data_IF_611418881022
#
_entry.id   IF_611418881022
#
_cell.length_a   1.000
_cell.length_b   1.000
_cell.length_c   1.000
_cell.angle_alpha   90.00
_cell.angle_beta   90.00
_cell.angle_gamma   90.00
#
_symmetry.space_group_name_H-M   'P 1'
#
loop_
_entity.id
_entity.type
_entity.pdbx_description
1 polymer ?
#
# COMPACT_ATOMS: atom_id res chain seq x y z
N UNK A 1 -73.49 -20.86 -32.16
CA UNK A 1 -72.70 -21.97 -32.45
C UNK A 1 -71.28 -21.28 -32.30
N UNK A 2 -70.62 -21.58 -31.42
CA UNK A 2 -69.44 -20.68 -31.04
C UNK A 2 -68.27 -20.71 -32.47
N UNK A 3 -67.84 -19.51 -32.51
CA UNK A 3 -66.47 -18.48 -33.13
C UNK A 3 -65.31 -19.91 -32.61
N UNK A 4 -64.79 -20.23 -33.84
CA UNK A 4 -63.76 -21.35 -33.57
C UNK A 4 -62.35 -19.78 -33.86
N UNK A 5 -61.90 -19.52 -32.39
CA UNK A 5 -60.99 -18.95 -32.40
C UNK A 5 -59.16 -19.54 -32.50
N UNK A 6 -58.28 -19.64 -33.59
CA UNK A 6 -57.00 -19.90 -33.81
C UNK A 6 -56.45 -19.59 -32.84
N UNK A 7 -55.99 -20.96 -32.02
CA UNK A 7 -54.98 -20.72 -31.06
C UNK A 7 -53.75 -20.36 -31.38
N UNK A 8 -52.97 -19.02 -31.48
CA UNK A 8 -52.00 -19.00 -31.40
C UNK A 8 -51.05 -19.54 -30.30
N UNK A 9 -50.13 -20.83 -30.39
CA UNK A 9 -49.17 -21.25 -29.90
C UNK A 9 -48.00 -20.27 -30.01
N UNK A 10 -47.86 -19.59 -28.66
CA UNK A 10 -46.37 -18.32 -28.38
C UNK A 10 -45.14 -19.40 -29.25
N UNK A 11 -44.43 -18.59 -29.57
CA UNK A 11 -43.19 -19.83 -29.93
C UNK A 11 -42.05 -20.15 -29.27
N UNK A 12 -42.06 -21.65 -29.07
CA UNK A 12 -41.28 -22.36 -27.94
C UNK A 12 -39.93 -21.34 -27.75
N UNK A 13 -40.01 -20.85 -26.87
CA UNK A 13 -38.88 -20.02 -26.62
C UNK A 13 -37.35 -20.90 -26.03
N UNK A 14 -36.62 -21.51 -27.05
CA UNK A 14 -35.43 -22.25 -26.91
C UNK A 14 -34.70 -21.82 -25.93
N UNK A 15 -34.49 -22.28 -24.74
CA UNK A 15 -32.41 -22.08 -24.26
C UNK A 15 -31.94 -22.60 -24.21
N UNK A 16 -30.37 -22.32 -24.83
CA UNK A 16 -29.15 -23.02 -24.85
C UNK A 16 -28.55 -22.96 -23.72
N UNK A 17 -28.23 -23.73 -22.46
CA UNK A 17 -27.29 -24.03 -21.51
C UNK A 17 -25.62 -24.46 -22.08
N UNK A 18 -24.76 -24.00 -21.41
CA UNK A 18 -23.23 -23.77 -21.94
C UNK A 18 -22.53 -25.27 -21.00
N UNK A 19 -21.72 -25.39 -21.65
CA UNK A 19 -20.72 -26.29 -20.32
C UNK A 19 -20.48 -25.51 -19.62
N UNK A 20 -20.29 -25.80 -17.82
CA UNK A 20 -19.73 -25.30 -17.12
C UNK A 20 -18.44 -24.93 -17.33
N UNK A 21 -18.20 -23.95 -16.19
CA UNK A 21 -16.77 -22.94 -16.40
C UNK A 21 -15.72 -24.21 -15.63
N UNK A 22 -14.51 -23.19 -15.55
CA UNK A 22 -14.24 -23.80 -14.35
C UNK A 22 -14.27 -23.83 -12.98
N UNK A 23 -15.02 -22.91 -12.78
CA UNK A 23 -15.44 -22.40 -11.50
C UNK A 23 -17.09 -23.42 -11.37
N UNK A 24 -17.67 -23.98 -12.19
CA UNK A 24 -18.47 -25.14 -12.26
C UNK A 24 -20.12 -24.00 -12.43
N UNK A 25 -19.83 -23.04 -12.73
CA UNK A 25 -20.79 -22.47 -13.63
C UNK A 25 -21.29 -22.35 -14.97
N UNK A 26 -23.29 -22.65 -14.97
CA UNK A 26 -23.79 -22.66 -16.32
C UNK A 26 -24.08 -21.46 -16.77
N UNK A 27 -24.33 -21.14 -17.71
CA UNK A 27 -24.83 -19.94 -18.38
C UNK A 27 -26.18 -20.73 -19.28
N UNK A 28 -26.76 -19.49 -19.24
CA UNK A 28 -28.49 -20.21 -19.97
C UNK A 28 -29.11 -18.44 -20.61
N UNK A 29 -29.01 -19.13 -21.91
CA UNK A 29 -29.36 -17.92 -22.78
C UNK A 29 -30.35 -18.34 -23.81
N UNK A 30 -31.44 -17.12 -24.14
CA UNK A 30 -32.74 -17.47 -24.66
C UNK A 30 -32.11 -17.50 -26.17
N UNK A 31 -32.75 -18.30 -27.11
CA UNK A 31 -32.58 -17.53 -28.54
C UNK A 31 -33.50 -17.10 -29.16
N UNK A 32 -32.86 -16.19 -30.13
CA UNK A 32 -31.48 -16.54 -31.56
C UNK A 32 -30.54 -15.88 -30.39
N UNK A 33 -30.56 -14.63 -29.42
CA UNK A 33 -29.40 -13.79 -28.99
C UNK A 33 -28.55 -14.24 -28.08
N UNK A 34 -27.75 -14.96 -28.72
CA UNK A 34 -26.42 -15.37 -28.14
C UNK A 34 -25.82 -14.23 -28.14
N UNK A 35 -25.10 -14.01 -26.62
CA UNK A 35 -23.89 -13.20 -26.72
C UNK A 35 -22.80 -13.47 -27.63
N UNK A 36 -21.93 -12.79 -28.16
CA UNK A 36 -21.03 -13.01 -28.73
C UNK A 36 -19.74 -12.89 -28.34
N UNK A 37 -19.59 -11.99 -27.09
CA UNK A 37 -18.91 -11.44 -26.57
C UNK A 37 -18.79 -12.09 -24.65
N UNK A 38 -17.78 -12.77 -24.31
CA UNK A 38 -17.37 -12.79 -22.73
C UNK A 38 -16.81 -12.33 -22.51
N UNK A 39 -17.32 -11.37 -20.88
CA UNK A 39 -16.33 -10.35 -20.42
C UNK A 39 -15.46 -11.12 -19.75
N UNK A 40 -15.87 -12.26 -19.17
CA UNK A 40 -14.90 -13.08 -18.19
C UNK A 40 -13.47 -13.94 -18.77
N UNK A 41 -13.85 -14.09 -20.37
CA UNK A 41 -12.37 -14.84 -20.77
C UNK A 41 -11.32 -14.03 -21.28
N UNK A 42 -11.34 -12.21 -20.52
CA UNK A 42 -10.49 -11.19 -21.24
C UNK A 42 -10.26 -10.40 -19.80
N UNK A 43 -11.04 -10.73 -19.19
CA UNK A 43 -10.10 -9.98 -17.71
C UNK A 43 -9.12 -11.03 -17.04
N UNK A 44 -7.99 -9.84 -17.08
CA UNK A 44 -6.84 -10.88 -16.52
C UNK A 44 -6.90 -9.80 -14.97
N UNK A 45 -7.06 -10.35 -13.29
CA UNK A 45 -7.00 -9.90 -12.56
C UNK A 45 -6.74 -8.54 -12.89
N UNK A 46 -5.30 -8.46 -13.29
CA UNK A 46 -4.75 -6.87 -13.68
C UNK A 46 -5.13 -5.85 -14.36
N UNK A 47 -6.31 -6.48 -15.02
CA UNK A 47 -7.22 -5.13 -15.95
C UNK A 47 -8.31 -5.22 -14.78
N UNK A 48 -8.83 -5.44 -14.10
CA UNK A 48 -9.93 -5.11 -13.42
C UNK A 48 -9.39 -3.90 -12.27
N UNK A 49 -8.41 -3.58 -11.96
CA UNK A 49 -8.53 -2.12 -11.26
C UNK A 49 -6.92 -1.56 -11.70
N UNK A 50 -6.76 -0.47 -11.56
CA UNK A 50 -6.17 0.48 -11.96
C UNK A 50 -5.16 1.17 -10.37
N UNK A 51 -5.83 0.64 -9.47
CA UNK A 51 -5.29 0.86 -8.06
C UNK A 51 -3.75 0.99 -7.81
N UNK A 52 -3.00 1.88 -7.16
CA UNK A 52 -2.02 1.88 -7.23
C UNK A 52 -1.18 0.79 -6.23
N UNK A 53 -2.09 0.27 -5.12
CA UNK A 53 -1.65 -0.79 -4.06
C UNK A 53 -1.76 -2.11 -5.08
N UNK A 54 -1.98 -2.54 -6.01
CA UNK A 54 -1.77 -4.00 -6.68
C UNK A 54 -0.64 -4.03 -7.27
N UNK A 55 0.32 -5.18 -7.40
CA UNK A 55 1.51 -5.20 -7.67
C UNK A 55 1.22 -5.43 -8.92
N UNK A 56 2.55 -4.34 -9.78
CA UNK A 56 2.31 -4.58 -11.31
C UNK A 56 3.03 -5.44 -11.61
N UNK A 57 2.95 -6.09 -12.84
CA UNK A 57 3.61 -6.90 -13.60
C UNK A 57 5.34 -6.16 -13.85
N UNK A 58 6.49 -7.64 -13.65
CA UNK A 58 7.85 -7.13 -13.35
C UNK A 58 8.50 -5.55 -13.97
N UNK A 59 7.42 -5.95 -15.27
CA UNK A 59 8.06 -4.52 -16.35
C UNK A 59 7.58 -3.20 -16.61
N UNK A 60 6.13 -2.92 -15.42
CA UNK A 60 6.14 -1.70 -14.99
C UNK A 60 6.84 -1.34 -13.39
N UNK A 61 7.30 -2.23 -13.27
CA UNK A 61 8.00 -1.58 -11.76
C UNK A 61 9.15 -0.40 -11.67
N UNK A 62 9.54 0.19 -13.06
CA UNK A 62 10.11 1.57 -12.84
C UNK A 62 9.11 2.40 -12.27
N UNK A 63 7.57 2.41 -12.57
CA UNK A 63 6.99 3.79 -11.93
C UNK A 63 6.38 3.40 -10.60
N UNK A 64 6.74 3.46 -9.50
CA UNK A 64 6.49 3.36 -8.27
C UNK A 64 5.06 4.70 -8.73
N UNK A 65 4.13 4.12 -8.80
CA UNK A 65 3.28 5.53 -8.68
C UNK A 65 3.05 5.54 -6.96
N UNK A 66 3.71 7.14 -6.81
CA UNK A 66 3.95 7.25 -5.41
C UNK A 66 2.60 7.61 -4.88
N UNK A 67 2.60 7.21 -3.81
CA UNK A 67 0.94 7.05 -3.01
C UNK A 67 0.12 7.95 -3.20
N UNK A 68 0.56 9.41 -3.57
CA UNK A 68 -0.09 10.39 -3.69
C UNK A 68 -0.42 10.87 -5.36
N UNK A 69 -0.07 9.76 -5.99
CA UNK A 69 -0.73 9.77 -7.35
C UNK A 69 -2.31 9.90 -7.70
N UNK A 70 -2.81 9.63 -7.00
CA UNK A 70 -4.32 9.80 -6.82
C UNK A 70 -5.14 10.87 -6.73
N UNK A 71 -4.31 11.73 -6.45
CA UNK A 71 -4.34 13.58 -6.32
C UNK A 71 -4.99 14.58 -7.24
N UNK A 72 -4.88 13.52 -8.37
CA UNK A 72 -5.79 14.25 -9.47
C UNK A 72 -4.34 14.86 -10.17
N UNK A 73 -3.74 14.20 -11.31
CA UNK A 73 -2.88 14.46 -12.51
C UNK A 73 -3.82 15.40 -13.61
N UNK A 74 -4.21 16.68 -13.47
CA UNK A 74 -4.35 17.46 -14.98
C UNK A 74 -2.94 17.87 -14.65
N UNK A 75 -2.33 17.62 -16.39
CA UNK A 75 -1.25 17.75 -16.49
C UNK A 75 -0.67 18.95 -16.86
N UNK A 76 -1.80 20.24 -16.66
CA UNK A 76 -1.10 21.72 -16.62
C UNK A 76 -1.23 22.69 -15.20
N UNK A 77 -1.77 21.58 -14.04
CA UNK A 77 -1.59 22.61 -12.67
C UNK A 77 -0.14 21.60 -12.30
N UNK A 78 0.48 20.91 -12.63
CA UNK A 78 1.64 20.14 -12.39
C UNK A 78 3.05 21.21 -11.93
N UNK A 79 2.72 22.60 -12.82
CA UNK A 79 3.67 23.36 -12.31
C UNK A 79 3.97 24.17 -11.29
N UNK A 80 2.61 24.40 -11.01
CA UNK A 80 2.30 25.16 -9.48
C UNK A 80 2.39 25.01 -8.21
N UNK A 81 1.70 23.45 -8.29
CA UNK A 81 1.26 22.58 -7.06
C UNK A 81 1.76 21.49 -6.73
N UNK A 82 3.38 21.47 -6.86
CA UNK A 82 3.55 19.97 -6.68
C UNK A 82 3.79 19.22 -4.91
N UNK A 83 3.35 20.68 -4.36
CA UNK A 83 3.23 19.90 -3.08
C UNK A 83 1.52 20.38 -2.54
N UNK A 84 0.70 20.42 -3.11
CA UNK A 84 -0.96 20.28 -3.15
C UNK A 84 -1.34 19.21 -2.62
N UNK A 85 -1.85 18.79 -1.54
CA UNK A 85 -2.90 19.63 -0.55
C UNK A 85 -1.89 20.35 0.57
N UNK A 86 -0.98 20.06 0.68
CA UNK A 86 -0.34 20.67 1.60
C UNK A 86 0.12 22.09 1.96
N UNK A 87 0.06 23.06 2.87
CA UNK A 87 0.47 24.07 2.63
C UNK A 87 1.66 24.66 2.35
N UNK A 88 2.59 23.59 2.25
CA UNK A 88 4.18 23.96 2.26
C UNK A 88 5.01 22.68 2.14
N UNK A 89 6.31 23.00 0.94
CA UNK A 89 6.67 21.55 0.51
C UNK A 89 7.68 20.50 1.52
N UNK A 90 7.93 21.34 3.12
CA UNK A 90 8.15 20.74 4.16
C UNK A 90 7.60 19.86 4.68
N UNK A 91 6.24 20.05 5.08
CA UNK A 91 4.92 19.43 5.26
C UNK A 91 5.17 17.71 4.33
N UNK A 92 4.90 18.65 3.20
CA UNK A 92 4.68 17.82 2.15
C UNK A 92 5.51 15.90 2.16
N UNK A 93 6.96 16.46 1.97
CA UNK A 93 8.20 15.81 1.95
C UNK A 93 8.03 15.20 3.47
N UNK A 94 7.59 15.82 4.88
CA UNK A 94 7.27 15.05 5.70
C UNK A 94 6.60 13.99 6.16
N UNK A 95 5.35 14.06 5.24
CA UNK A 95 3.97 13.43 4.92
C UNK A 95 4.24 11.82 4.42
N UNK A 96 5.06 12.73 2.95
CA UNK A 96 5.57 11.50 1.83
C UNK A 96 6.67 10.45 2.54
N UNK A 97 7.53 10.99 3.30
CA UNK A 97 8.28 10.11 4.43
C UNK A 97 7.85 9.56 5.12
N UNK A 98 6.75 9.66 5.88
CA UNK A 98 5.75 8.87 6.54
C UNK A 98 5.38 7.72 6.07
N UNK A 99 4.59 8.13 5.02
CA UNK A 99 4.03 7.27 4.28
C UNK A 99 4.73 6.12 3.12
N UNK A 100 6.36 6.49 2.94
CA UNK A 100 7.22 5.85 1.96
C UNK A 100 7.69 4.23 2.72
N UNK A 101 6.73 3.45 3.62
CA UNK A 101 7.44 2.40 4.29
C UNK A 101 6.69 1.50 4.50
N UNK A 102 7.21 -0.04 4.71
CA UNK A 102 6.61 -0.70 5.34
C UNK A 102 6.37 -0.80 6.80
N UNK A 103 7.12 0.22 7.51
CA UNK A 103 7.55 -0.16 8.64
C UNK A 103 6.27 1.06 9.34
N UNK A 104 5.57 0.43 10.32
CA UNK A 104 4.12 0.77 11.21
C UNK A 104 5.63 2.43 12.14
N UNK A 105 4.47 3.29 11.44
CA UNK A 105 4.86 4.74 12.10
C UNK A 105 3.41 5.14 12.44
N UNK A 106 3.34 6.08 13.85
CA UNK A 106 2.55 6.30 14.07
C UNK A 106 2.16 7.94 14.10
N UNK A 107 1.31 8.48 13.70
CA UNK A 107 0.97 9.98 13.94
C UNK A 107 1.62 10.42 14.92
N UNK A 108 1.59 10.15 16.40
CA UNK A 108 2.03 10.16 17.74
C UNK A 108 3.43 10.64 17.75
N UNK A 109 4.21 9.62 16.26
CA UNK A 109 5.29 9.82 16.53
C UNK A 109 6.00 10.66 15.37
N UNK A 110 5.29 11.07 14.66
CA UNK A 110 5.45 11.43 13.38
C UNK A 110 5.52 13.14 14.37
N UNK A 111 4.78 13.44 15.35
CA UNK A 111 4.16 14.56 16.17
C UNK A 111 5.66 15.08 16.93
N UNK A 112 5.89 13.90 17.92
CA UNK A 112 7.44 13.72 18.33
C UNK A 112 8.88 14.45 18.09
N UNK A 113 8.96 13.33 16.11
CA UNK A 113 9.70 13.63 15.85
C UNK A 113 10.28 15.33 15.03
N UNK A 114 8.78 15.54 14.90
CA UNK A 114 8.68 17.68 14.37
C UNK A 114 9.16 18.16 15.58
N UNK A 115 8.36 17.71 16.89
CA UNK A 115 8.51 19.05 17.81
C UNK A 115 9.99 18.66 19.07
N UNK A 116 9.85 16.96 19.16
CA UNK A 116 11.47 16.82 20.23
C UNK A 116 12.76 16.95 19.15
N UNK A 117 12.87 16.56 17.96
CA UNK A 117 13.58 16.26 17.31
C UNK A 117 14.23 17.93 16.66
N UNK A 118 13.37 17.51 15.42
CA UNK A 118 13.57 18.84 14.68
C UNK A 118 13.35 20.08 15.00
N UNK A 119 12.50 20.87 16.06
CA UNK A 119 12.35 21.84 16.51
C UNK A 119 13.31 22.16 18.18
N UNK A 120 14.37 21.36 18.09
CA UNK A 120 14.91 21.82 19.70
C UNK A 120 16.03 22.27 19.07
N UNK A 121 16.33 23.16 20.03
CA UNK A 121 17.60 24.35 19.90
C UNK A 121 18.97 23.65 19.52
N UNK A 122 19.08 22.14 20.09
CA UNK A 122 20.55 21.87 19.89
C UNK A 122 20.21 20.63 18.88
N UNK A 123 19.14 20.90 17.84
CA UNK A 123 19.04 20.21 16.45
C UNK A 123 20.06 21.36 15.08
N UNK A 124 20.83 20.68 14.50
CA UNK A 124 21.79 21.62 13.37
C UNK A 124 21.65 20.54 12.66
N UNK A 125 20.82 21.40 10.90
CA UNK A 125 20.88 20.10 9.90
C UNK A 125 22.27 20.12 9.42
N UNK A 126 23.33 20.28 9.78
CA UNK A 126 24.69 19.81 9.20
C UNK A 126 25.20 19.04 9.79
N UNK A 127 24.65 18.99 11.44
CA UNK A 127 25.34 17.60 11.51
C UNK A 127 25.10 16.37 11.21
N UNK A 128 23.15 16.13 10.23
CA UNK A 128 22.83 15.43 9.43
C UNK A 128 23.65 15.15 8.18
N UNK A 129 24.70 16.23 7.31
CA UNK A 129 26.01 15.76 6.35
C UNK A 129 26.67 14.85 6.73
N UNK A 130 25.96 13.59 5.50
CA UNK A 130 26.82 11.78 5.92
C UNK A 130 26.03 11.22 6.57
N UNK A 131 25.02 11.72 7.41
CA UNK A 131 24.39 10.35 7.90
C UNK A 131 23.82 9.15 7.37
N UNK A 132 24.68 7.87 8.07
CA UNK A 132 23.87 6.66 7.96
C UNK A 132 23.52 5.76 9.38
N UNK A 133 21.82 5.71 8.52
CA UNK A 133 21.17 5.10 10.37
C UNK A 133 22.34 3.60 10.38
N UNK A 134 22.72 3.21 9.58
CA UNK A 134 23.05 1.35 9.47
C UNK A 134 24.90 2.30 10.72
N UNK A 135 25.18 2.76 9.98
CA UNK A 135 26.94 3.63 11.16
C UNK A 135 26.56 3.76 12.04
N UNK A 136 25.24 4.19 12.47
CA UNK A 136 24.79 4.84 14.00
C UNK A 136 24.36 3.81 14.65
N UNK A 137 23.76 2.58 14.22
CA UNK A 137 23.63 1.23 14.78
C UNK A 137 24.73 0.48 15.39
N UNK A 138 25.74 0.39 14.20
CA UNK A 138 27.05 -0.02 14.87
C UNK A 138 27.59 0.67 15.64
N UNK A 139 27.73 2.38 15.86
CA UNK A 139 28.47 2.70 16.92
C UNK A 139 27.43 2.46 18.07
N UNK A 140 26.38 2.54 17.80
CA UNK A 140 25.11 2.02 19.40
C UNK A 140 25.79 0.56 20.07
N UNK A 141 25.98 -0.55 18.81
CA UNK A 141 26.69 -1.68 19.26
C UNK A 141 27.42 -2.22 20.00
N UNK A 142 29.06 -0.86 19.22
CA UNK A 142 30.37 -1.29 19.84
C UNK A 142 30.51 -0.12 21.25
N UNK A 143 29.41 0.49 21.63
CA UNK A 143 29.75 1.28 22.64
C UNK A 143 28.89 0.65 23.96
N UNK A 144 30.86 0.14 24.16
CA UNK A 144 30.70 -0.65 25.70
C UNK A 144 30.69 0.91 26.70
N UNK A 145 29.34 0.96 27.36
CA UNK A 145 29.80 1.65 28.28
C UNK A 145 30.94 1.64 29.48
N UNK A 146 31.15 2.77 29.93
CA UNK A 146 32.14 3.04 30.98
C UNK A 146 32.38 1.73 31.91
N UNK A 147 32.91 1.04 32.30
CA UNK A 147 33.10 -0.25 33.36
C UNK A 147 32.52 0.60 34.91
N UNK A 148 32.87 1.85 34.99
CA UNK A 148 33.11 2.81 36.40
C UNK A 148 31.14 3.05 36.41
N UNK A 149 30.71 3.44 34.99
CA UNK A 149 29.01 3.90 35.19
C UNK A 149 28.29 2.32 35.05
N UNK A 150 28.83 0.83 34.77
CA UNK A 150 28.16 0.18 34.85
C UNK A 150 26.94 -0.18 35.50
N UNK A 151 26.56 0.58 36.72
CA UNK A 151 25.94 0.36 37.64
C UNK A 151 24.55 1.04 37.10
N UNK A 152 24.70 2.02 35.84
CA UNK A 152 23.64 2.61 35.95
C UNK A 152 22.63 2.55 34.50
N UNK A 153 21.50 2.08 34.95
CA UNK A 153 20.77 2.18 33.87
C UNK A 153 19.84 1.25 33.20
N UNK A 154 20.94 0.72 32.27
CA UNK A 154 20.02 -0.20 31.80
C UNK A 154 20.19 -1.78 31.92
N UNK A 155 21.25 -1.99 32.59
CA UNK A 155 21.83 -3.32 33.17
C UNK A 155 21.04 -3.61 34.43
N UNK A 156 21.04 -2.96 35.09
CA UNK A 156 20.51 -2.72 36.58
C UNK A 156 18.79 -2.78 36.72
N UNK A 157 18.10 -2.33 35.82
CA UNK A 157 16.69 -2.32 35.89
C UNK A 157 16.35 -3.77 35.22
N UNK A 158 17.17 -4.18 34.06
CA UNK A 158 16.35 -5.57 33.33
C UNK A 158 17.14 -6.51 34.38
N UNK A 159 17.16 -6.76 35.30
CA UNK A 159 17.06 -7.47 36.14
C UNK A 159 18.82 -9.00 35.65
N UNK A 160 19.18 -8.96 34.83
CA UNK A 160 20.00 -9.36 33.91
C UNK A 160 21.15 -9.69 35.25
N UNK A 161 21.35 -11.00 35.67
CA UNK A 161 22.44 -11.43 36.89
C UNK A 161 23.13 -12.72 35.68
N UNK A 162 24.68 -12.30 35.30
CA UNK A 162 25.33 -13.65 34.89
C UNK A 162 25.65 -14.12 36.23
N UNK A 163 25.56 -15.83 35.83
CA UNK A 163 25.99 -16.65 36.61
C UNK A 163 27.21 -17.69 35.87
N UNK A 164 27.87 -17.98 36.56
CA UNK A 164 28.91 -18.84 36.21
C UNK A 164 28.13 -20.77 36.00
N UNK A 165 27.59 -21.62 35.15
CA UNK A 165 27.18 -22.21 35.24
C UNK A 165 28.49 -23.42 35.09
N UNK A 166 28.89 -23.99 35.55
CA UNK A 166 30.15 -25.40 35.51
C UNK A 166 29.09 -26.57 35.28
N UNK A 167 29.73 -27.09 33.98
CA UNK A 167 28.54 -28.50 33.31
C UNK A 167 29.94 -29.72 33.67
#
# INVERSE_FOLDING_TARGET
METDNGSLQPPLESHITTEPDHYGVYHTYFRPNLPTYDPDGIANINHLSDAPTFPLPRDQRHRVASWWSGFGSSLRSVQTDYFAPFLNATVFQLISWFYNGTNVKSLADLDHLVHDVILTLDFDRADLEGFRAVKEVDRIDEHQGNPNDLESTFLAVAGWKETNVQI
#
